data_IF_301241399490
#
_entry.id   IF_301241399490
#
_cell.length_a   1.000
_cell.length_b   1.000
_cell.length_c   1.000
_cell.angle_alpha   90.00
_cell.angle_beta   90.00
_cell.angle_gamma   90.00
#
_symmetry.space_group_name_H-M   'P 1'
#
loop_
_entity.id
_entity.type
_entity.pdbx_description
1 polymer ?
#
# COMPACT_ATOMS: atom_id res chain seq x y z
N UNK A 1 -34.36 37.46 -29.02
CA UNK A 1 -34.42 35.72 -28.33
C UNK A 1 -32.89 34.79 -28.18
N UNK A 2 -32.50 35.30 -27.11
CA UNK A 2 -31.05 34.15 -27.43
C UNK A 2 -31.12 32.98 -26.97
N UNK A 3 -30.62 31.46 -27.37
CA UNK A 3 -30.48 30.23 -27.56
C UNK A 3 -30.05 29.94 -25.59
N UNK A 4 -30.67 29.41 -25.39
CA UNK A 4 -30.83 28.60 -24.13
C UNK A 4 -29.50 27.83 -23.79
N UNK A 5 -28.75 28.31 -22.68
CA UNK A 5 -27.23 27.42 -22.18
C UNK A 5 -27.43 26.48 -21.78
N UNK A 6 -27.40 25.58 -22.98
CA UNK A 6 -27.23 24.03 -21.82
C UNK A 6 -26.23 23.56 -20.64
N UNK A 7 -26.56 23.23 -19.70
CA UNK A 7 -25.32 22.80 -18.68
C UNK A 7 -24.18 21.87 -19.26
N UNK A 8 -23.31 22.05 -18.90
CA UNK A 8 -22.17 21.42 -18.91
C UNK A 8 -22.09 19.81 -18.63
N UNK A 9 -21.98 18.91 -18.80
CA UNK A 9 -22.25 17.64 -18.15
C UNK A 9 -21.15 17.10 -17.19
N UNK A 10 -21.37 16.37 -15.45
CA UNK A 10 -21.06 16.53 -14.52
C UNK A 10 -19.83 15.74 -14.98
N UNK A 11 -18.91 15.66 -14.50
CA UNK A 11 -17.82 15.26 -14.59
C UNK A 11 -17.54 13.47 -14.03
N UNK A 12 -17.32 12.12 -14.62
CA UNK A 12 -17.35 10.99 -14.37
C UNK A 12 -16.98 11.00 -12.83
N UNK A 13 -17.35 10.26 -12.02
CA UNK A 13 -17.14 9.72 -11.11
C UNK A 13 -15.50 8.66 -11.08
N UNK A 14 -14.93 9.24 -10.46
CA UNK A 14 -13.26 8.51 -10.48
C UNK A 14 -13.37 7.09 -10.58
N UNK A 15 -12.56 6.52 -10.93
CA UNK A 15 -12.83 4.97 -11.41
C UNK A 15 -12.11 4.38 -10.03
N UNK A 16 -13.06 3.82 -9.46
CA UNK A 16 -12.47 2.79 -8.69
C UNK A 16 -12.02 1.34 -9.11
N UNK A 17 -10.44 1.48 -8.73
CA UNK A 17 -9.74 0.56 -9.22
C UNK A 17 -10.23 -0.76 -7.91
N UNK A 18 -10.65 -2.16 -8.59
CA UNK A 18 -10.68 -2.64 -8.05
C UNK A 18 -9.38 -3.79 -8.24
N UNK A 19 -8.23 -4.10 -6.97
CA UNK A 19 -7.46 -4.57 -7.73
C UNK A 19 -7.94 -6.01 -7.36
N UNK A 20 -7.93 -6.62 -8.53
CA UNK A 20 -8.23 -8.77 -8.40
C UNK A 20 -6.56 -9.15 -8.05
N UNK A 21 -7.20 -10.24 -7.21
CA UNK A 21 -5.32 -10.45 -6.78
C UNK A 21 -5.02 -11.65 -7.87
N UNK A 22 -4.73 -10.99 -8.75
CA UNK A 22 -3.66 -11.79 -10.25
C UNK A 22 -2.83 -11.99 -9.55
N UNK A 23 -1.57 -12.99 -9.03
CA UNK A 23 -0.25 -12.92 -9.42
C UNK A 23 0.52 -12.16 -9.95
N UNK A 24 0.89 -11.37 -9.90
CA UNK A 24 1.83 -10.56 -10.92
C UNK A 24 3.36 -11.19 -11.39
N UNK A 25 2.43 -12.20 -12.81
CA UNK A 25 3.71 -13.35 -13.48
C UNK A 25 4.76 -12.42 -14.16
N UNK A 26 5.47 -12.31 -13.43
CA UNK A 26 7.24 -11.71 -13.95
C UNK A 26 7.04 -12.37 -14.96
N UNK A 27 7.47 -12.24 -16.67
CA UNK A 27 7.52 -12.34 -17.88
C UNK A 27 9.04 -12.79 -17.81
N UNK A 28 10.14 -13.53 -18.34
CA UNK A 28 11.16 -13.94 -18.19
C UNK A 28 12.48 -13.11 -18.53
N UNK A 29 13.01 -12.37 -17.91
CA UNK A 29 14.31 -11.60 -18.37
C UNK A 29 14.97 -12.16 -17.74
N UNK A 30 16.12 -12.64 -18.30
CA UNK A 30 17.77 -12.88 -18.42
C UNK A 30 17.95 -11.90 -17.31
N UNK A 31 18.38 -12.75 -16.43
CA UNK A 31 19.20 -11.69 -15.13
C UNK A 31 19.88 -13.03 -14.16
N UNK A 32 20.70 -12.65 -13.90
CA UNK A 32 21.49 -13.79 -12.97
C UNK A 32 20.67 -14.05 -11.68
N UNK A 33 20.24 -15.75 -11.25
CA UNK A 33 19.35 -16.28 -10.22
C UNK A 33 19.80 -15.26 -8.99
N UNK A 34 18.78 -14.74 -8.17
CA UNK A 34 19.04 -14.46 -7.03
C UNK A 34 18.28 -15.21 -5.88
N UNK A 35 18.71 -15.98 -5.31
CA UNK A 35 18.57 -17.11 -4.23
C UNK A 35 17.17 -17.16 -3.43
N UNK A 36 16.68 -18.61 -3.58
CA UNK A 36 15.02 -18.54 -3.15
C UNK A 36 14.81 -18.07 -1.77
N UNK A 37 14.79 -16.61 -1.45
CA UNK A 37 14.58 -16.33 -0.40
C UNK A 37 12.89 -16.99 0.01
N UNK A 38 12.83 -17.58 1.51
CA UNK A 38 11.61 -18.35 1.98
C UNK A 38 10.91 -16.59 2.03
N UNK A 39 9.68 -16.61 1.18
CA UNK A 39 8.49 -15.73 1.14
C UNK A 39 7.95 -15.52 1.90
N UNK A 40 8.25 -14.69 3.44
CA UNK A 40 7.43 -14.00 3.67
C UNK A 40 6.61 -12.98 3.16
N UNK A 41 5.48 -13.32 3.35
CA UNK A 41 4.07 -13.00 2.57
C UNK A 41 4.85 -11.29 2.40
N UNK A 42 5.29 -10.47 1.42
CA UNK A 42 5.40 -9.46 1.55
C UNK A 42 4.38 -8.49 1.62
N UNK A 43 4.57 -8.02 3.05
CA UNK A 43 3.48 -7.00 3.51
C UNK A 43 3.15 -6.12 2.93
N UNK A 44 2.30 -5.26 2.10
CA UNK A 44 2.26 -4.79 1.07
C UNK A 44 1.48 -3.35 1.83
N UNK A 45 1.78 -2.49 2.90
CA UNK A 45 1.29 -1.44 3.03
C UNK A 45 0.27 -0.69 2.22
N UNK A 46 -0.80 -0.24 2.47
CA UNK A 46 -1.96 0.31 1.45
C UNK A 46 -0.90 1.60 0.58
N UNK A 47 -1.18 1.14 -0.89
CA UNK A 47 -0.19 2.35 -1.56
C UNK A 47 -0.72 3.72 -1.09
N UNK A 48 0.48 4.62 -1.04
CA UNK A 48 0.51 5.89 -0.53
C UNK A 48 0.76 6.13 -1.58
N UNK A 49 -0.04 7.95 -2.39
CA UNK A 49 0.01 8.47 -3.32
C UNK A 49 1.00 9.48 -2.92
N UNK A 50 2.56 9.40 -3.20
CA UNK A 50 3.74 10.52 -2.93
C UNK A 50 2.56 11.45 -3.88
N UNK A 51 2.77 12.87 -3.11
CA UNK A 51 2.40 14.10 -3.82
C UNK A 51 3.41 14.78 -5.03
N UNK A 52 2.60 15.21 -6.34
CA UNK A 52 3.98 15.95 -7.07
C UNK A 52 4.57 16.95 -6.59
N UNK A 53 5.82 16.94 -7.22
CA UNK A 53 6.36 17.99 -7.24
C UNK A 53 5.72 19.80 -7.11
N UNK A 54 5.62 20.27 -5.69
CA UNK A 54 4.87 21.95 -5.69
C UNK A 54 5.13 22.55 -7.29
N UNK A 55 6.49 22.47 -7.34
CA UNK A 55 6.51 23.67 -8.71
C UNK A 55 5.96 23.11 -9.92
N UNK A 56 6.14 21.16 -10.08
CA UNK A 56 5.44 20.69 -10.83
C UNK A 56 4.16 21.25 -10.92
N UNK A 57 3.90 21.09 -10.03
CA UNK A 57 1.65 20.90 -10.02
C UNK A 57 1.47 22.14 -10.11
N UNK A 58 2.12 23.30 -9.80
CA UNK A 58 1.59 24.80 -9.78
C UNK A 58 1.78 24.94 -11.78
N UNK A 59 2.98 24.59 -12.22
CA UNK A 59 3.42 24.96 -13.81
C UNK A 59 2.05 23.89 -14.17
N UNK A 60 1.53 22.57 -13.74
CA UNK A 60 0.53 22.15 -14.37
C UNK A 60 -0.51 23.28 -14.83
N UNK A 61 -1.10 23.12 -13.70
CA UNK A 61 -2.10 24.04 -12.99
C UNK A 61 -2.08 25.86 -13.58
N UNK A 62 -1.45 26.42 -13.93
CA UNK A 62 -1.12 28.03 -14.31
C UNK A 62 -1.39 27.36 -16.03
N UNK A 63 -0.94 26.54 -16.46
CA UNK A 63 -1.17 25.81 -17.82
C UNK A 63 -2.25 26.18 -18.73
N UNK A 64 -2.17 27.63 -19.30
CA UNK A 64 -3.31 27.77 -20.37
C UNK A 64 -4.10 26.57 -21.19
N UNK A 65 -5.55 26.08 -20.96
CA UNK A 65 -5.76 24.46 -21.50
C UNK A 65 -5.29 23.66 -21.00
N UNK A 66 -5.00 23.24 -20.11
CA UNK A 66 -4.28 21.80 -19.92
C UNK A 66 -2.76 21.66 -21.30
N UNK A 67 -2.52 22.46 -21.67
CA UNK A 67 -1.61 21.99 -22.51
C UNK A 67 -0.23 21.45 -21.63
N UNK A 68 0.01 21.84 -20.87
CA UNK A 68 1.49 21.14 -19.70
C UNK A 68 1.13 19.62 -19.46
N UNK A 69 1.65 18.89 -19.47
CA UNK A 69 1.94 17.17 -19.34
C UNK A 69 1.37 17.55 -18.00
N UNK A 70 0.25 16.40 -17.59
CA UNK A 70 0.37 16.11 -15.81
C UNK A 70 1.31 15.63 -15.02
N UNK A 71 1.16 16.02 -14.00
CA UNK A 71 2.41 15.77 -13.15
C UNK A 71 1.93 13.83 -13.15
N UNK A 72 3.59 12.78 -12.96
CA UNK A 72 3.70 11.38 -13.04
C UNK A 72 2.33 11.28 -11.81
N UNK A 73 1.53 10.02 -11.77
CA UNK A 73 1.14 9.72 -11.25
C UNK A 73 1.71 8.31 -10.28
N UNK A 74 2.31 8.44 -9.55
CA UNK A 74 3.45 8.11 -8.64
C UNK A 74 2.53 6.96 -7.69
N UNK A 75 3.13 5.98 -7.02
CA UNK A 75 2.70 4.99 -5.97
C UNK A 75 3.80 4.84 -4.82
N UNK A 76 4.09 4.90 -3.76
CA UNK A 76 4.88 4.75 -2.78
C UNK A 76 4.02 3.40 -2.23
N UNK A 77 5.12 2.17 -1.98
CA UNK A 77 5.07 0.85 -1.87
C UNK A 77 6.39 0.76 -0.30
N UNK A 78 5.33 0.79 0.94
CA UNK A 78 6.87 -0.19 1.96
C UNK A 78 6.21 -1.36 2.39
N UNK A 79 7.50 -2.02 2.42
CA UNK A 79 7.15 -3.34 2.19
C UNK A 79 8.86 -4.10 3.48
N UNK A 80 8.10 -4.90 4.50
CA UNK A 80 9.06 -5.72 4.74
C UNK A 80 10.23 -7.28 3.77
N UNK A 81 11.15 -6.88 3.89
CA UNK A 81 12.00 -8.30 3.14
C UNK A 81 13.30 -8.35 4.21
N UNK A 82 12.99 -9.83 4.58
CA UNK A 82 14.56 -10.08 5.42
C UNK A 82 14.46 -9.00 6.52
N UNK A 83 13.83 -8.68 7.13
CA UNK A 83 13.66 -7.78 8.25
C UNK A 83 14.08 -6.07 8.30
N UNK A 84 14.03 -6.21 6.70
CA UNK A 84 14.55 -4.46 6.61
C UNK A 84 13.16 -4.27 5.88
N UNK A 85 13.16 -2.60 5.97
CA UNK A 85 11.98 -2.10 5.45
C UNK A 85 12.86 -1.72 4.05
N UNK A 86 11.82 -1.86 2.84
CA UNK A 86 11.82 -1.41 1.75
C UNK A 86 10.82 -0.38 1.47
N UNK A 87 11.55 0.73 0.70
CA UNK A 87 10.92 1.86 0.23
C UNK A 87 10.55 1.94 -1.32
N UNK A 88 9.62 1.65 -2.07
CA UNK A 88 9.61 1.03 -3.45
C UNK A 88 8.05 2.21 -3.87
N UNK A 89 9.12 3.03 -5.07
CA UNK A 89 8.35 4.27 -5.89
C UNK A 89 7.89 3.63 -7.32
N UNK A 90 6.67 3.39 -7.65
CA UNK A 90 6.26 3.16 -8.91
C UNK A 90 5.85 4.58 -10.01
N UNK A 91 6.05 4.47 -10.85
CA UNK A 91 5.36 5.35 -11.62
C UNK A 91 4.10 4.49 -12.34
N UNK A 92 2.95 5.01 -12.29
CA UNK A 92 1.34 3.75 -12.29
C UNK A 92 1.33 4.25 -13.84
N UNK A 93 1.67 5.65 -14.76
CA UNK A 93 1.26 5.72 -16.21
C UNK A 93 1.95 5.12 -16.50
N UNK A 94 3.41 4.67 -16.37
CA UNK A 94 4.66 3.97 -17.13
C UNK A 94 4.52 2.53 -16.87
N UNK A 95 3.82 2.57 -15.43
CA UNK A 95 3.91 1.10 -14.71
C UNK A 95 5.48 0.65 -14.79
N UNK A 96 6.52 1.29 -14.24
CA UNK A 96 7.75 1.22 -14.16
C UNK A 96 8.21 1.67 -12.68
N UNK A 97 8.69 0.68 -12.17
CA UNK A 97 9.92 0.69 -10.97
C UNK A 97 10.45 2.38 -10.80
N UNK A 98 10.50 3.35 -10.01
CA UNK A 98 11.07 4.29 -10.17
C UNK A 98 12.14 4.31 -9.23
N UNK A 99 12.36 3.76 -8.44
CA UNK A 99 13.29 3.94 -6.78
C UNK A 99 13.07 2.56 -5.87
N UNK A 100 13.84 1.30 -5.42
CA UNK A 100 13.63 0.88 -4.57
C UNK A 100 14.59 1.17 -3.76
N UNK A 101 14.54 1.08 -2.44
CA UNK A 101 15.81 1.47 -1.43
C UNK A 101 15.36 1.00 -0.39
N UNK A 102 16.41 0.74 0.71
CA UNK A 102 16.29 0.19 2.17
C UNK A 102 16.43 1.41 3.10
N UNK A 103 15.45 1.56 3.92
CA UNK A 103 15.22 2.35 4.62
C UNK A 103 16.26 2.13 6.05
N UNK A 104 17.20 2.74 6.63
CA UNK A 104 17.99 2.08 7.65
C UNK A 104 17.67 2.99 8.93
N UNK A 105 15.82 3.96 8.94
CA UNK A 105 15.66 4.96 10.11
C UNK A 105 15.74 3.71 11.21
N UNK A 106 15.50 4.77 12.52
CA UNK A 106 14.85 3.77 13.48
C UNK A 106 13.51 4.06 13.34
N UNK A 107 12.07 2.79 12.99
CA UNK A 107 11.30 2.80 12.99
C UNK A 107 10.63 1.73 12.10
N UNK A 108 9.28 1.37 12.47
CA UNK A 108 8.86 0.35 11.05
C UNK A 108 7.74 0.62 11.20
N UNK A 109 7.46 0.14 9.56
CA UNK A 109 6.31 0.30 9.25
C UNK A 109 4.73 0.30 10.11
N UNK A 110 3.52 0.71 9.09
CA UNK A 110 2.61 0.41 9.73
C UNK A 110 2.07 -0.71 9.60
N UNK A 111 1.68 -1.23 10.80
CA UNK A 111 1.30 -2.63 11.02
C UNK A 111 -0.22 -2.90 9.98
N UNK A 112 -0.54 -3.84 9.02
CA UNK A 112 -0.87 -4.41 8.10
C UNK A 112 -1.96 -5.14 8.86
N UNK A 113 -3.84 -4.65 8.67
CA UNK A 113 -4.45 -6.13 9.21
C UNK A 113 -4.05 -7.38 8.86
N UNK A 114 -2.99 -7.79 8.17
CA UNK A 114 -3.05 -8.66 7.47
C UNK A 114 -1.48 -9.40 8.52
N UNK A 115 -1.31 -8.92 9.42
CA UNK A 115 -0.24 -8.95 10.39
C UNK A 115 -0.70 -9.11 11.66
N UNK A 116 -1.50 -8.12 11.94
CA UNK A 116 -2.70 -8.22 13.07
C UNK A 116 -3.30 -8.95 13.07
N UNK A 117 -4.33 -9.56 12.27
CA UNK A 117 -5.27 -10.77 12.53
C UNK A 117 -4.36 -12.28 12.83
N UNK A 118 -3.15 -12.63 12.33
CA UNK A 118 -2.54 -13.68 12.74
C UNK A 118 -1.69 -13.43 14.30
N UNK A 119 -1.44 -12.29 14.27
CA UNK A 119 -0.49 -11.87 15.74
C UNK A 119 -1.13 -11.92 17.01
N UNK A 120 -2.97 -11.83 16.73
CA UNK A 120 -3.69 -11.68 17.83
C UNK A 120 -4.68 -12.88 17.93
N UNK A 121 -4.14 -14.13 16.35
CA UNK A 121 -4.47 -15.09 16.85
C UNK A 121 -3.45 -16.20 17.74
N UNK A 122 -2.29 -15.60 17.15
CA UNK A 122 -1.20 -16.32 18.45
C UNK A 122 -0.96 -15.75 19.48
N UNK A 123 -1.46 -14.97 19.80
CA UNK A 123 -1.64 -14.55 21.56
C UNK A 123 -3.06 -15.38 22.12
N UNK A 124 -4.05 -15.64 21.44
CA UNK A 124 -5.22 -16.65 21.80
C UNK A 124 -4.74 -18.00 22.15
N UNK A 125 -3.75 -18.39 21.43
CA UNK A 125 -3.17 -19.74 21.64
C UNK A 125 -2.11 -20.00 22.71
N UNK A 126 -1.81 -18.73 23.12
CA UNK A 126 -0.15 -18.61 24.07
C UNK A 126 -0.57 -19.36 25.67
N UNK A 127 -0.15 -20.38 25.27
CA UNK A 127 -0.39 -21.35 26.78
C UNK A 127 -0.21 -20.58 28.36
N UNK A 128 0.51 -19.42 27.87
CA UNK A 128 0.72 -18.60 29.52
C UNK A 128 -0.76 -17.79 29.42
N UNK A 129 -1.06 -17.18 28.62
CA UNK A 129 -2.18 -16.57 28.33
C UNK A 129 -3.50 -17.13 28.72
N UNK A 130 -3.90 -18.61 28.53
CA UNK A 130 -4.80 -19.69 28.77
C UNK A 130 -4.84 -19.70 29.84
N UNK A 131 -3.61 -19.96 30.39
CA UNK A 131 -3.80 -20.33 31.93
C UNK A 131 -3.81 -18.88 32.65
N UNK A 132 -3.51 -17.75 32.50
CA UNK A 132 -4.01 -16.43 33.28
C UNK A 132 -5.88 -16.61 33.42
N UNK A 133 -6.47 -16.93 31.74
CA UNK A 133 -7.92 -16.58 31.78
C UNK A 133 -8.69 -17.40 32.42
N UNK A 134 -7.75 -18.41 32.47
CA UNK A 134 -8.58 -19.83 32.78
C UNK A 134 -8.30 -19.72 34.72
N UNK A 135 -7.09 -18.80 35.08
CA UNK A 135 -7.05 -19.10 36.53
C UNK A 135 -8.48 -17.43 37.14
N UNK A 136 -8.80 -16.75 35.57
CA UNK A 136 -9.61 -15.78 36.35
C UNK A 136 -10.61 -16.29 35.97
N UNK A 137 -11.59 -17.94 35.63
CA UNK A 137 -12.60 -17.82 35.44
C UNK A 137 -13.40 -17.36 34.04
N UNK A 138 -12.09 -17.38 33.14
CA UNK A 138 -13.21 -16.47 31.62
C UNK A 138 -12.80 -17.26 30.57
N UNK A 139 -13.85 -17.84 29.93
CA UNK A 139 -13.55 -18.39 28.72
C UNK A 139 -12.37 -17.75 27.85
N UNK A 140 -11.40 -18.44 26.95
CA UNK A 140 -10.74 -17.62 26.03
C UNK A 140 -11.39 -17.31 24.92
N UNK A 141 -12.36 -18.16 24.74
CA UNK A 141 -13.64 -17.78 23.52
C UNK A 141 -13.77 -16.50 23.36
N UNK A 142 -14.30 -15.98 24.39
CA UNK A 142 -14.96 -14.37 24.76
C UNK A 142 -13.84 -13.38 24.72
N UNK A 143 -12.84 -13.85 24.91
CA UNK A 143 -11.47 -12.96 24.84
C UNK A 143 -11.29 -12.37 23.40
N UNK A 144 -11.46 -10.74 23.06
CA UNK A 144 -10.55 -10.36 22.27
C UNK A 144 -9.62 -9.74 22.55
N UNK A 145 -8.51 -9.58 21.66
CA UNK A 145 -7.43 -8.84 21.68
C UNK A 145 -7.11 -7.86 20.23
N UNK A 146 -6.70 -6.89 20.96
CA UNK A 146 -6.26 -5.64 19.53
C UNK A 146 -4.92 -5.13 19.52
N UNK A 147 -4.81 -5.06 18.83
CA UNK A 147 -3.31 -4.12 18.03
C UNK A 147 -3.42 -2.85 18.05
N UNK A 148 -2.86 -1.85 18.93
CA UNK A 148 -2.40 -0.61 18.96
C UNK A 148 -1.82 -0.56 18.00
#
# INVERSE_FOLDING_TARGET
MLPPVTPAPSPPPPPTIRWTHSPFRSSPSSAPSSPPHTLLHPTTSPSIRPEPDKHVLLSWLSSPGRRALPPPRRALLLTGVGAQTHEIIVDLTSKRLVSDRILYSHGYPILTIEEQIPANNLALKYGPLVAAMKGRNLKIEEVFLHTD
#
